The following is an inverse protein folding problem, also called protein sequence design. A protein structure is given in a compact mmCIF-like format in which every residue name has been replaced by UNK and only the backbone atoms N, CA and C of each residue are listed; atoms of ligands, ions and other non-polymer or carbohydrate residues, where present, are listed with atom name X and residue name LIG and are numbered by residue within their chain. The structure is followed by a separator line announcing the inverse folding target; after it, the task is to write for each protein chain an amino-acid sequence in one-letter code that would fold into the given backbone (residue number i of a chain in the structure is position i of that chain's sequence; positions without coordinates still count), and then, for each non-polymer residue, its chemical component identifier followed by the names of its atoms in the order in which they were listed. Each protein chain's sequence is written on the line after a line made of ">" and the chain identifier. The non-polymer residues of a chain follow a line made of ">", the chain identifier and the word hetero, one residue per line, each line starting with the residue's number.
data_IF_787145171367
#
_entry.id   IF_787145171367
#
_cell.length_a   1.000
_cell.length_b   1.000
_cell.length_c   1.000
_cell.angle_alpha   90.00
_cell.angle_beta   90.00
_cell.angle_gamma   90.00
#
_symmetry.space_group_name_H-M   'P 1'
#
loop_
_entity.id
_entity.type
_entity.pdbx_description
1 polymer ?
#
# COMPACT_ATOMS: atom_id res chain seq x y z
N UNK A 1 12.24 5.43 -3.93
CA UNK A 1 12.62 5.85 -2.54
C UNK A 1 11.21 6.54 -1.62
N UNK A 2 10.62 5.78 -0.53
CA UNK A 2 9.54 6.72 0.36
C UNK A 2 9.74 7.94 0.61
N UNK A 3 9.06 9.10 0.47
CA UNK A 3 9.56 9.94 1.12
C UNK A 3 9.01 10.23 2.43
N UNK A 4 7.71 10.14 2.53
CA UNK A 4 7.25 9.74 4.09
C UNK A 4 6.12 8.54 4.18
N UNK A 5 6.45 7.89 5.44
CA UNK A 5 5.48 7.06 5.51
C UNK A 5 3.78 8.07 6.43
N UNK A 6 2.52 7.43 5.46
CA UNK A 6 1.19 7.99 6.03
C UNK A 6 1.99 9.24 6.62
N UNK A 7 1.54 10.31 5.85
CA UNK A 7 1.39 11.80 5.99
C UNK A 7 0.12 12.07 6.66
N UNK A 8 -0.01 12.44 8.40
CA UNK A 8 -1.12 12.70 8.92
C UNK A 8 -1.48 13.96 10.09
N UNK A 9 -1.94 14.27 10.98
CA UNK A 9 -2.31 14.80 11.86
C UNK A 9 -2.34 16.71 11.83
N UNK A 10 -2.61 16.96 12.82
CA UNK A 10 -3.72 18.39 12.78
C UNK A 10 -2.68 19.20 11.22
N UNK A 11 -1.64 19.02 11.44
CA UNK A 11 -0.92 20.15 10.15
C UNK A 11 -0.77 19.82 9.11
N UNK A 12 -1.84 18.65 8.36
CA UNK A 12 -1.55 18.28 7.40
C UNK A 12 -2.81 19.07 6.39
N UNK A 13 -1.78 19.54 5.23
CA UNK A 13 -2.89 20.10 4.36
C UNK A 13 -2.42 19.67 3.18
N UNK A 14 -2.92 20.38 2.01
CA UNK A 14 -2.79 20.05 0.35
C UNK A 14 -1.55 20.82 0.44
N UNK A 15 -1.89 22.09 0.68
CA UNK A 15 -0.28 23.22 0.86
C UNK A 15 1.20 22.79 1.45
N UNK A 16 0.62 21.77 2.32
CA UNK A 16 2.23 21.70 3.10
C UNK A 16 2.43 20.11 2.08
N UNK A 17 1.81 19.35 1.99
CA UNK A 17 2.07 18.24 1.30
C UNK A 17 2.50 18.61 0.11
N UNK A 18 1.93 18.94 -0.71
CA UNK A 18 2.43 19.99 -2.07
C UNK A 18 4.19 19.95 -1.64
N UNK A 19 4.32 21.46 -0.97
CA UNK A 19 5.50 22.19 -0.50
C UNK A 19 6.65 20.57 0.15
N UNK A 20 6.37 19.33 0.73
CA UNK A 20 7.43 19.21 1.08
C UNK A 20 7.54 17.76 0.40
N UNK A 21 6.53 17.53 -0.23
CA UNK A 21 6.58 16.55 -1.08
C UNK A 21 7.63 16.91 -1.99
N UNK A 22 7.05 17.62 -2.82
CA UNK A 22 8.08 18.49 -4.32
C UNK A 22 9.64 18.48 -3.91
N UNK A 23 9.80 19.43 -2.44
CA UNK A 23 11.01 20.02 -2.26
C UNK A 23 11.90 18.42 -1.85
N UNK A 24 11.22 17.34 -1.27
CA UNK A 24 12.14 15.77 -1.17
C UNK A 24 12.36 15.41 -2.28
N UNK A 25 11.05 15.30 -3.39
CA UNK A 25 11.36 14.42 -4.58
C UNK A 25 12.31 15.15 -5.35
N UNK A 26 12.34 16.47 -5.15
CA UNK A 26 13.65 17.00 -6.01
C UNK A 26 15.15 16.61 -5.29
N UNK A 27 15.23 16.77 -4.22
CA UNK A 27 16.11 16.70 -3.42
C UNK A 27 16.38 15.17 -3.40
N UNK A 28 15.67 14.04 -3.36
CA UNK A 28 16.07 13.30 -3.85
C UNK A 28 16.64 12.48 -5.38
N UNK A 29 16.01 13.05 -6.16
CA UNK A 29 15.89 13.36 -7.79
C UNK A 29 17.39 13.90 -7.82
N UNK A 30 17.80 14.88 -7.55
CA UNK A 30 19.03 15.60 -7.77
C UNK A 30 20.31 14.75 -7.06
N UNK A 31 20.23 14.04 -6.06
CA UNK A 31 21.16 13.19 -4.95
C UNK A 31 21.09 12.28 -6.14
N UNK A 32 20.12 11.09 -6.66
CA UNK A 32 20.01 10.12 -7.76
C UNK A 32 18.66 10.14 -8.58
N UNK A 33 19.33 10.40 -9.93
CA UNK A 33 18.48 10.30 -10.72
C UNK A 33 17.94 9.25 -11.05
N UNK A 34 18.15 8.14 -11.24
CA UNK A 34 18.06 6.65 -11.57
C UNK A 34 17.10 6.33 -10.82
N UNK A 35 16.65 6.38 -9.44
CA UNK A 35 15.86 6.17 -8.47
C UNK A 35 14.03 6.36 -8.52
N UNK A 36 13.15 5.85 -8.82
CA UNK A 36 11.55 5.78 -8.85
C UNK A 36 11.37 6.80 -6.91
N UNK A 37 10.71 7.53 -6.76
CA UNK A 37 10.05 8.35 -6.09
C UNK A 37 8.72 8.23 -5.98
N UNK A 38 8.51 7.61 -3.81
CA UNK A 38 7.02 7.63 -3.94
C UNK A 38 6.85 8.13 -3.40
N UNK A 39 5.11 8.57 -3.84
CA UNK A 39 4.58 9.84 -3.16
C UNK A 39 3.49 9.34 -2.40
N UNK A 40 3.51 9.51 -1.01
CA UNK A 40 2.05 9.03 -0.40
C UNK A 40 1.29 9.77 0.00
N UNK A 41 -0.14 10.09 -0.25
CA UNK A 41 -1.23 10.53 0.20
C UNK A 41 -1.75 11.42 1.38
N UNK A 42 -2.27 11.88 1.88
CA UNK A 42 -2.40 12.81 3.26
C UNK A 42 -3.71 11.60 4.05
N UNK A 43 -3.92 11.91 5.02
CA UNK A 43 -4.70 10.77 5.90
C UNK A 43 -4.29 9.02 5.66
N UNK A 44 -3.16 9.57 6.28
CA UNK A 44 -2.57 7.95 6.40
C UNK A 44 -2.23 7.64 4.73
N UNK A 45 -1.79 7.99 3.87
CA UNK A 45 -1.49 7.78 2.41
C UNK A 45 -3.12 7.30 2.08
N UNK A 46 -4.23 7.53 2.20
CA UNK A 46 -5.78 7.03 1.73
C UNK A 46 -5.88 8.07 0.47
N UNK A 47 -5.62 9.44 0.93
CA UNK A 47 -6.24 10.18 -0.40
C UNK A 47 -5.06 11.27 -0.81
N UNK A 48 -5.68 11.08 -2.11
CA UNK A 48 -4.61 11.65 -2.98
C UNK A 48 -5.42 12.32 -4.60
N UNK A 49 -7.22 12.33 -4.47
CA UNK A 49 -8.04 13.22 -4.58
C UNK A 49 -7.98 14.68 -4.94
N UNK A 50 -7.00 15.49 -4.13
CA UNK A 50 -6.86 16.86 -4.44
C UNK A 50 -5.54 17.20 -5.47
N UNK A 51 -4.63 15.76 -5.96
CA UNK A 51 -4.20 15.61 -7.27
C UNK A 51 -5.69 15.90 -8.80
N UNK A 52 -6.07 15.96 -8.71
CA UNK A 52 -7.43 15.78 -9.61
C UNK A 52 -7.43 17.33 -10.03
N UNK A 53 -7.49 18.04 -8.92
CA UNK A 53 -7.46 19.12 -9.20
C UNK A 53 -6.75 20.17 -9.91
N UNK A 54 -5.24 20.02 -8.71
CA UNK A 54 -4.05 20.03 -9.71
C UNK A 54 -3.15 19.05 -9.15
N UNK A 55 -2.49 18.47 -10.65
CA UNK A 55 -1.46 17.77 -10.56
C UNK A 55 -0.10 18.04 -9.84
N UNK A 56 0.57 17.09 -9.83
CA UNK A 56 1.64 17.77 -8.27
C UNK A 56 2.71 18.01 -9.88
N UNK A 57 3.02 19.12 -9.96
CA UNK A 57 4.42 19.43 -10.96
C UNK A 57 5.76 18.80 -10.38
N UNK A 58 6.40 18.09 -11.35
CA UNK A 58 7.56 17.92 -10.55
C UNK A 58 8.84 18.06 -11.51
N UNK A 59 9.94 18.27 -11.37
CA UNK A 59 10.94 18.20 -12.25
C UNK A 59 11.87 16.60 -12.42
N UNK A 60 11.48 15.90 -11.86
CA UNK A 60 11.84 14.41 -11.46
C UNK A 60 10.91 13.56 -12.85
N UNK A 61 10.10 14.10 -13.61
CA UNK A 61 9.43 12.86 -14.74
C UNK A 61 9.18 12.10 -14.44
N UNK A 62 8.98 11.10 -15.36
CA UNK A 62 8.66 9.47 -15.00
C UNK A 62 9.12 9.38 -14.20
N UNK A 63 9.57 9.45 -12.96
CA UNK A 63 9.76 9.03 -11.89
C UNK A 63 9.10 8.58 -10.57
N UNK A 64 8.29 9.41 -10.62
CA UNK A 64 7.09 9.37 -9.66
C UNK A 64 6.20 8.36 -9.96
N UNK A 65 5.76 8.05 -8.73
CA UNK A 65 4.93 6.97 -8.08
C UNK A 65 3.95 7.48 -7.06
N UNK A 66 2.89 7.12 -7.08
CA UNK A 66 1.95 7.78 -5.96
C UNK A 66 1.74 6.57 -5.35
N UNK A 67 1.79 6.71 -3.94
CA UNK A 67 1.97 5.56 -2.69
C UNK A 67 0.42 5.92 -1.94
N UNK A 68 -0.39 4.51 -1.58
CA UNK A 68 -1.42 4.18 -0.66
C UNK A 68 -1.41 3.17 0.06
N UNK A 69 -1.85 3.48 1.21
CA UNK A 69 -2.03 2.37 2.37
C UNK A 69 -3.93 2.02 1.81
N UNK A 70 -3.74 1.22 2.29
CA UNK A 70 -5.41 0.67 1.95
C UNK A 70 -5.60 -0.85 3.15
N UNK A 71 -6.78 -0.50 3.99
CA UNK A 71 -7.25 -1.73 5.06
C UNK A 71 -8.46 -1.10 4.91
N UNK A 72 -9.04 -2.79 5.50
CA UNK A 72 -10.47 -2.71 5.89
C UNK A 72 -10.75 -2.04 6.88
N UNK A 73 -10.40 -1.13 7.61
CA UNK A 73 -11.06 -0.10 8.82
C UNK A 73 -10.97 1.41 8.02
N UNK A 74 -9.70 1.42 7.28
CA UNK A 74 -9.42 2.75 6.51
C UNK A 74 -11.11 2.83 5.54
N UNK A 75 -11.58 1.82 5.09
CA UNK A 75 -12.98 2.24 3.72
C UNK A 75 -13.94 2.06 4.95
N UNK A 76 -13.94 1.88 6.11
CA UNK A 76 -15.34 1.82 6.69
C UNK A 76 -15.56 0.99 7.60
N UNK A 77 -16.57 0.78 8.83
CA UNK A 77 -16.93 0.17 10.09
C UNK A 77 -17.03 -1.53 9.42
N UNK A 78 -16.71 -2.20 10.27
CA UNK A 78 -16.17 -3.29 10.00
C UNK A 78 -18.17 -4.18 9.17
N UNK A 79 -19.11 -3.75 9.61
CA UNK A 79 -20.05 -3.96 9.37
C UNK A 79 -20.55 -3.78 8.19
N UNK A 80 -20.41 -3.00 7.23
CA UNK A 80 -20.33 -2.63 5.98
C UNK A 80 -19.64 -3.83 4.80
N UNK A 81 -18.66 -4.61 5.00
CA UNK A 81 -17.84 -5.17 4.99
C UNK A 81 -18.90 -6.78 4.61
N UNK A 82 -19.74 -7.01 5.01
CA UNK A 82 -20.96 -7.96 4.93
C UNK A 82 -22.20 -7.30 5.00
N UNK A 83 -22.65 -6.15 4.81
CA UNK A 83 -24.51 -5.61 4.95
C UNK A 83 -24.37 -6.14 3.21
N UNK A 84 -23.19 -6.29 2.13
CA UNK A 84 -24.64 -6.47 0.59
C UNK A 84 -23.74 -7.62 0.06
N UNK A 85 -24.04 -7.94 -1.15
CA UNK A 85 -23.36 -9.34 -1.72
C UNK A 85 -22.32 -8.66 -1.92
N UNK A 86 -21.13 -9.66 -1.97
CA UNK A 86 -19.93 -9.60 -2.22
C UNK A 86 -19.35 -8.59 -3.54
N UNK A 87 -20.05 -8.93 -4.41
CA UNK A 87 -20.14 -8.56 -6.03
C UNK A 87 -20.24 -6.60 -5.66
N UNK A 88 -21.39 -6.59 -5.20
CA UNK A 88 -22.12 -5.27 -5.19
C UNK A 88 -21.29 -4.47 -4.09
N UNK A 89 -20.69 -5.26 -3.26
CA UNK A 89 -19.42 -4.42 -2.30
C UNK A 89 -18.18 -4.32 -2.68
N UNK A 90 -17.78 -4.95 -3.41
CA UNK A 90 -16.74 -4.47 -4.08
C UNK A 90 -16.56 -3.46 -5.50
N UNK A 91 -17.64 -3.37 -6.29
CA UNK A 91 -17.56 -2.82 -6.96
C UNK A 91 -17.64 -0.85 -6.03
N UNK A 92 -18.44 -0.83 -5.09
CA UNK A 92 -18.88 0.18 -4.29
C UNK A 92 -17.69 0.92 -3.40
N UNK A 93 -16.87 -0.21 -3.03
CA UNK A 93 -15.46 -0.45 -2.23
C UNK A 93 -14.51 0.18 -2.85
N UNK A 94 -14.34 -0.39 -4.15
CA UNK A 94 -13.20 0.03 -5.59
C UNK A 94 -13.26 1.67 -6.09
N UNK A 95 -14.59 2.14 -5.99
CA UNK A 95 -15.16 2.87 -6.80
C UNK A 95 -14.37 3.98 -5.93
N UNK A 96 -14.90 3.99 -4.60
CA UNK A 96 -14.39 5.01 -3.77
C UNK A 96 -12.86 4.96 -3.88
N UNK A 97 -12.23 3.96 -3.85
CA UNK A 97 -11.17 4.12 -3.37
C UNK A 97 -10.42 4.84 -4.75
N UNK A 98 -10.74 3.90 -6.27
CA UNK A 98 -10.10 4.69 -7.11
C UNK A 98 -10.69 6.70 -7.21
N UNK A 99 -12.47 7.07 -6.75
CA UNK A 99 -12.16 8.46 -6.51
C UNK A 99 -11.58 9.37 -5.73
N UNK A 100 -10.86 8.73 -4.08
CA UNK A 100 -10.03 9.08 -3.53
C UNK A 100 -8.95 9.31 -3.42
N UNK A 101 -8.21 8.06 -4.21
CA UNK A 101 -7.01 7.19 -4.34
C UNK A 101 -6.23 6.97 -5.58
N UNK A 102 -7.03 6.32 -6.56
CA UNK A 102 -6.44 5.55 -7.34
C UNK A 102 -6.97 6.20 -8.65
N UNK A 103 -6.94 7.35 -8.75
CA UNK A 103 -7.89 8.33 -9.72
C UNK A 103 -6.27 8.37 -10.85
N UNK A 104 -5.14 8.63 -10.86
CA UNK A 104 -4.47 8.93 -11.56
C UNK A 104 -4.08 7.43 -12.31
N UNK A 105 -4.12 6.57 -11.55
CA UNK A 105 -3.65 5.51 -12.09
C UNK A 105 -4.61 4.48 -13.15
N UNK A 106 -5.65 5.23 -12.96
CA UNK A 106 -7.07 4.94 -13.60
C UNK A 106 -6.88 6.06 -14.93
N UNK A 107 -6.77 6.49 -14.76
CA UNK A 107 -7.09 7.90 -15.41
C UNK A 107 -6.53 7.59 -17.61
N UNK A 108 -5.21 6.50 -17.71
CA UNK A 108 -5.21 6.48 -19.15
C UNK A 108 -3.49 7.26 -19.39
N UNK A 109 -3.14 7.04 -20.41
CA UNK A 109 -2.51 7.79 -21.39
C UNK A 109 -1.55 8.56 -20.60
N UNK A 110 -1.54 9.79 -21.06
CA UNK A 110 -0.16 10.51 -20.78
C UNK A 110 -0.41 11.50 -19.66
N UNK A 111 -1.70 10.90 -19.14
CA UNK A 111 -1.78 11.64 -17.52
C UNK A 111 -1.99 10.63 -16.25
N UNK A 112 -1.35 9.34 -16.91
CA UNK A 112 -1.29 8.06 -15.86
C UNK A 112 -0.30 8.37 -15.12
N UNK A 113 -0.25 8.18 -14.05
CA UNK A 113 0.92 8.16 -12.85
C UNK A 113 0.74 6.74 -12.19
N UNK A 114 1.76 5.96 -12.16
CA UNK A 114 1.90 4.50 -11.65
C UNK A 114 1.47 4.71 -10.03
N UNK A 115 0.56 3.97 -9.39
CA UNK A 115 0.06 3.81 -7.99
C UNK A 115 0.92 2.59 -7.84
N UNK A 116 1.72 2.53 -6.22
CA UNK A 116 1.84 1.40 -5.63
C UNK A 116 1.00 1.33 -4.06
N UNK A 117 0.53 0.22 -3.93
CA UNK A 117 0.11 0.09 -2.06
C UNK A 117 1.23 -0.41 -1.56
N UNK A 118 2.12 0.37 -1.04
CA UNK A 118 2.45 -0.04 -0.23
C UNK A 118 2.44 -0.25 0.95
N UNK A 119 1.03 -0.18 1.51
CA UNK A 119 0.33 -0.89 2.96
C UNK A 119 -0.86 -1.66 2.27
N UNK A 120 -0.86 -2.91 2.50
CA UNK A 120 -2.24 -3.89 2.27
C UNK A 120 -2.19 -4.93 3.61
N UNK A 121 -3.28 -4.99 4.31
CA UNK A 121 -3.38 -6.11 5.34
C UNK A 121 -4.74 -6.91 6.01
N UNK A 122 -4.96 -7.59 6.37
CA UNK A 122 -5.98 -8.28 7.19
C UNK A 122 -5.16 -9.30 8.57
N UNK A 123 -5.42 -8.98 9.74
CA UNK A 123 -5.42 -10.16 10.94
C UNK A 123 -5.36 -11.56 10.17
N UNK A 124 -4.02 -12.32 10.47
CA UNK A 124 -3.93 -13.20 9.93
C UNK A 124 -4.16 -14.53 11.20
N UNK A 125 -4.55 -14.56 12.13
CA UNK A 125 -5.31 -15.58 13.32
C UNK A 125 -6.10 -15.87 13.25
N UNK A 126 -7.18 -14.43 13.23
CA UNK A 126 -8.48 -14.66 13.06
C UNK A 126 -9.45 -13.94 11.93
N UNK A 127 -8.86 -14.50 10.60
CA UNK A 127 -9.76 -13.74 9.57
C UNK A 127 -11.23 -13.67 9.54
N UNK A 128 -11.85 -12.68 9.82
CA UNK A 128 -13.12 -12.64 9.96
C UNK A 128 -13.74 -12.30 8.55
N UNK A 129 -14.97 -12.72 8.48
CA UNK A 129 -15.60 -12.72 7.31
C UNK A 129 -15.56 -11.19 6.43
N UNK A 130 -15.75 -10.33 6.89
CA UNK A 130 -15.68 -8.72 6.86
C UNK A 130 -13.86 -8.79 6.29
N UNK A 131 -12.83 -9.22 7.34
CA UNK A 131 -11.36 -8.53 6.39
C UNK A 131 -11.39 -9.88 5.21
N UNK A 132 -11.83 -10.69 4.97
CA UNK A 132 -11.82 -11.82 3.65
C UNK A 132 -12.67 -10.88 2.68
N UNK A 133 -13.84 -10.69 2.62
CA UNK A 133 -14.43 -10.39 1.85
C UNK A 133 -13.40 -8.54 1.68
N UNK A 134 -12.74 -7.68 2.22
CA UNK A 134 -12.06 -6.92 1.39
C UNK A 134 -10.91 -7.32 0.89
N UNK A 135 -10.39 -8.56 1.42
CA UNK A 135 -9.17 -9.06 0.98
C UNK A 135 -9.28 -9.54 -0.49
N UNK A 136 -10.69 -10.31 -0.87
CA UNK A 136 -11.12 -10.57 -1.86
C UNK A 136 -11.25 -9.46 -2.59
N UNK A 137 -11.82 -8.33 -2.52
CA UNK A 137 -12.01 -6.88 -3.48
C UNK A 137 -10.77 -6.30 -3.76
N UNK A 138 -10.09 -6.37 -3.16
CA UNK A 138 -8.62 -5.71 -3.28
C UNK A 138 -7.80 -6.75 -3.71
N UNK A 139 -7.69 -8.15 -3.67
CA UNK A 139 -7.28 -9.14 -4.76
C UNK A 139 -7.64 -9.32 -6.08
N UNK A 140 -9.10 -9.15 -6.34
CA UNK A 140 -9.46 -8.97 -7.81
C UNK A 140 -8.76 -7.88 -8.45
N UNK A 141 -9.68 -6.82 -7.85
CA UNK A 141 -8.88 -5.11 -8.57
C UNK A 141 -7.27 -5.77 -8.75
N UNK A 142 -6.73 -5.64 -7.82
CA UNK A 142 -5.31 -5.69 -8.00
C UNK A 142 -4.80 -6.28 -9.32
N UNK A 143 -5.27 -7.66 -9.54
CA UNK A 143 -5.04 -9.02 -10.34
C UNK A 143 -5.83 -8.28 -11.45
N UNK A 144 -7.01 -7.67 -11.63
CA UNK A 144 -7.03 -7.33 -13.24
C UNK A 144 -6.58 -6.22 -13.64
N UNK A 145 -5.87 -5.08 -12.77
CA UNK A 145 -5.60 -3.81 -13.11
C UNK A 145 -3.47 -4.02 -12.88
N UNK A 146 -3.29 -5.38 -12.78
CA UNK A 146 -1.67 -5.00 -12.89
C UNK A 146 -1.37 -4.41 -11.70
N UNK A 147 -1.57 -4.37 -10.67
CA UNK A 147 -1.41 -3.04 -9.65
C UNK A 147 -0.13 -3.74 -8.71
N UNK A 148 1.20 -2.99 -8.55
CA UNK A 148 1.97 -3.27 -7.40
C UNK A 148 1.81 -3.00 -6.07
N UNK A 149 1.67 -3.83 -5.25
CA UNK A 149 1.60 -3.50 -3.33
C UNK A 149 2.50 -4.48 -2.97
N UNK A 150 2.62 -4.38 -1.64
CA UNK A 150 3.06 -4.37 -0.66
C UNK A 150 2.23 -4.85 0.65
N UNK A 151 2.42 -6.26 1.24
CA UNK A 151 1.84 -6.74 2.36
C UNK A 151 2.24 -5.81 3.63
N UNK A 152 1.79 -5.42 4.31
CA UNK A 152 1.92 -5.12 5.89
C UNK A 152 1.91 -6.44 6.87
N UNK A 153 2.65 -6.77 7.46
CA UNK A 153 3.82 -6.64 7.61
C UNK A 153 4.99 -8.01 7.43
N UNK A 154 6.20 -7.97 7.18
CA UNK A 154 6.96 -9.41 7.66
C UNK A 154 7.00 -9.65 8.72
N UNK A 155 6.51 -9.05 9.73
CA UNK A 155 7.41 -9.43 11.35
C UNK A 155 6.22 -10.08 11.97
N UNK A 156 7.01 -10.98 12.56
CA UNK A 156 5.95 -11.82 13.72
C UNK A 156 5.28 -11.05 14.93
N UNK A 157 6.34 -10.38 15.17
CA UNK A 157 6.01 -9.58 16.44
C UNK A 157 7.01 -8.12 16.65
N UNK A 158 6.74 -7.72 18.00
CA UNK A 158 7.57 -6.67 18.32
C UNK A 158 8.65 -6.90 19.71
N UNK A 159 9.66 -6.66 19.19
CA UNK A 159 10.59 -6.44 20.55
C UNK A 159 10.14 -5.64 21.58
N UNK A 160 9.93 -4.43 21.14
CA UNK A 160 8.88 -3.09 21.78
C UNK A 160 7.95 -2.29 21.15
N UNK A 161 6.80 -2.43 21.47
CA UNK A 161 5.71 -1.88 21.34
C UNK A 161 4.83 -1.16 21.98
N UNK A 162 4.35 0.05 22.35
CA UNK A 162 3.19 0.60 22.93
C UNK A 162 3.49 0.26 24.95
N UNK A 163 4.80 0.80 24.87
CA UNK A 163 5.40 0.34 25.89
C UNK A 163 5.06 -1.44 26.52
N UNK A 164 5.23 -2.05 25.76
CA UNK A 164 5.07 -3.55 26.10
C UNK A 164 5.96 -4.31 25.29
N UNK A 165 6.83 -5.01 25.96
CA UNK A 165 8.18 -5.82 25.24
C UNK A 165 7.54 -7.03 24.74
N UNK A 166 7.63 -7.74 23.57
CA UNK A 166 7.27 -8.87 23.05
C UNK A 166 5.90 -9.13 22.07
N UNK A 167 5.62 -8.08 21.89
CA UNK A 167 4.05 -7.53 20.98
C UNK A 167 3.58 -8.60 20.11
N UNK A 168 2.55 -9.00 20.15
CA UNK A 168 2.23 -9.88 18.81
C UNK A 168 2.18 -9.19 17.71
N UNK A 169 2.58 -8.91 16.37
CA UNK A 169 1.87 -8.61 15.14
C UNK A 169 0.83 -9.16 14.65
N UNK A 170 -0.55 -8.91 14.82
CA UNK A 170 -1.32 -9.89 14.28
C UNK A 170 -1.71 -9.81 12.82
N UNK A 171 -1.52 -8.62 12.45
CA UNK A 171 -1.21 -8.95 10.31
C UNK A 171 -0.13 -8.91 10.18
N UNK A 172 1.23 -9.56 11.15
CA UNK A 172 2.05 -9.85 10.36
C UNK A 172 2.22 -11.36 9.65
N UNK A 173 2.84 -11.27 8.22
CA UNK A 173 2.99 -12.83 7.28
C UNK A 173 3.67 -13.38 8.17
N UNK A 174 4.55 -13.77 9.19
CA UNK A 174 5.64 -14.49 10.04
C UNK A 174 4.45 -14.60 11.29
N UNK A 175 4.86 -15.93 12.01
CA UNK A 175 4.15 -16.57 12.82
C UNK A 175 5.22 -15.30 13.89
N UNK A 176 4.43 -15.30 15.58
CA UNK A 176 5.13 -14.56 16.64
C UNK A 176 6.64 -15.04 16.57
N UNK A 177 6.64 -16.40 16.55
CA UNK A 177 7.79 -17.02 16.82
C UNK A 177 9.17 -17.20 15.52
N UNK A 178 8.79 -16.37 14.40
CA UNK A 178 9.31 -15.89 13.04
C UNK A 178 10.06 -17.47 12.18
N UNK A 179 9.05 -18.47 12.21
CA UNK A 179 9.23 -19.48 12.39
C UNK A 179 8.50 -20.79 11.53
N UNK A 180 7.26 -19.63 10.96
CA UNK A 180 6.68 -20.04 9.87
C UNK A 180 5.38 -19.09 9.25
N UNK A 181 4.68 -19.37 8.26
CA UNK A 181 3.98 -18.23 7.51
C UNK A 181 2.57 -18.06 9.17
N UNK A 182 2.28 -17.09 9.37
CA UNK A 182 1.00 -17.29 10.20
C UNK A 182 -0.60 -17.71 9.68
N UNK A 183 -0.22 -17.74 8.70
CA UNK A 183 -1.51 -17.99 8.09
C UNK A 183 -1.41 -18.61 6.61
N UNK A 184 -0.99 -20.18 6.56
CA UNK A 184 -0.35 -20.86 5.39
C UNK A 184 -1.73 -20.33 4.12
N UNK A 185 -3.02 -20.26 4.69
CA UNK A 185 -4.30 -20.27 3.38
C UNK A 185 -3.92 -18.81 3.23
N UNK A 186 -3.70 -17.67 3.90
CA UNK A 186 -3.62 -16.31 3.28
C UNK A 186 -2.38 -16.40 2.09
N UNK A 187 -0.99 -16.64 3.05
CA UNK A 187 -0.28 -16.71 2.05
C UNK A 187 -0.03 -17.96 0.55
N UNK A 188 -0.73 -18.50 0.58
CA UNK A 188 -1.15 -19.17 -0.60
C UNK A 188 -1.96 -18.01 -1.73
N UNK A 189 -2.83 -17.70 -0.82
CA UNK A 189 -3.83 -16.77 -2.20
C UNK A 189 -3.06 -15.08 -2.12
N UNK A 190 -2.11 -14.64 -1.35
CA UNK A 190 -1.22 -13.86 -2.09
C UNK A 190 -0.16 -14.40 -3.41
N UNK A 191 -0.01 -15.49 -3.13
CA UNK A 191 1.14 -16.11 -3.99
C UNK A 191 0.10 -16.04 -5.61
N UNK A 192 -1.47 -16.38 -5.59
CA UNK A 192 -2.09 -16.28 -6.69
C UNK A 192 -2.24 -15.38 -7.34
N UNK A 193 -2.09 -14.17 -6.43
CA UNK A 193 -2.38 -12.60 -6.54
C UNK A 193 -0.72 -12.51 -7.60
N UNK A 194 0.57 -12.33 -6.99
CA UNK A 194 2.04 -12.83 -7.80
C UNK A 194 2.02 -13.36 -8.53
N UNK A 195 1.35 -14.41 -9.27
CA UNK A 195 1.48 -15.14 -10.52
C UNK A 195 0.78 -14.54 -11.55
N UNK A 196 -0.33 -12.87 -10.78
CA UNK A 196 -1.05 -12.53 -12.30
C UNK A 196 -0.61 -10.97 -12.50
N UNK A 197 0.45 -10.73 -11.63
CA UNK A 197 0.86 -9.89 -11.58
C UNK A 197 2.61 -9.47 -12.07
N UNK A 198 2.56 -10.84 -13.00
CA UNK A 198 3.98 -10.90 -13.81
C UNK A 198 3.34 -10.01 -15.06
N UNK A 199 4.09 -9.02 -15.85
CA UNK A 199 4.14 -8.45 -16.85
C UNK A 199 4.09 -9.46 -17.88
N UNK A 200 3.57 -9.26 -19.24
CA UNK A 200 3.83 -10.23 -20.38
C UNK A 200 4.43 -10.86 -20.99
N UNK A 201 6.10 -10.37 -20.29
CA UNK A 201 7.09 -10.69 -20.93
C UNK A 201 8.36 -11.24 -19.93
N UNK A 202 7.73 -10.59 -18.34
CA UNK A 202 9.10 -11.11 -17.83
C UNK A 202 9.31 -12.87 -17.55
N UNK A 203 10.36 -13.12 -18.31
CA UNK A 203 10.51 -15.01 -17.70
C UNK A 203 10.89 -15.31 -16.43
N UNK A 204 9.84 -16.35 -15.80
CA UNK A 204 9.10 -16.75 -14.84
C UNK A 204 10.08 -16.50 -13.66
N UNK A 205 10.82 -15.33 -13.19
CA UNK A 205 11.50 -15.61 -11.60
C UNK A 205 10.55 -15.81 -10.37
N UNK A 206 10.72 -16.60 -10.65
CA UNK A 206 9.98 -17.22 -9.12
C UNK A 206 10.57 -16.53 -7.90
N UNK A 207 10.42 -15.41 -7.76
CA UNK A 207 10.89 -14.37 -6.62
C UNK A 207 9.90 -15.20 -5.77
N UNK A 208 10.04 -16.03 -5.18
CA UNK A 208 9.60 -16.54 -3.72
C UNK A 208 10.06 -15.12 -2.65
N UNK A 209 8.87 -14.58 -2.53
CA UNK A 209 8.89 -13.34 -1.53
C UNK A 209 9.56 -12.39 -1.49
N UNK A 210 9.37 -11.26 -2.45
CA UNK A 210 10.04 -9.84 -2.22
C UNK A 210 8.81 -8.95 -1.54
N UNK A 211 8.89 -9.49 -0.48
CA UNK A 211 8.58 -8.25 0.78
C UNK A 211 8.98 -6.64 0.80
N UNK A 212 8.36 -6.35 -0.19
CA UNK A 212 8.92 -4.84 -0.39
C UNK A 212 8.75 -3.85 1.44
N UNK A 213 9.40 -4.01 2.18
CA UNK A 213 9.57 -3.90 3.42
C UNK A 213 9.74 -2.09 3.29
N UNK A 214 9.60 -1.17 2.77
CA UNK A 214 9.40 0.02 3.69
C UNK A 214 10.21 0.35 5.04
N UNK A 215 11.00 -0.47 5.16
CA UNK A 215 11.95 0.16 6.52
C UNK A 215 12.48 1.44 6.53
N UNK A 216 11.78 2.55 7.19
CA UNK A 216 12.67 3.50 7.47
C UNK A 216 13.18 3.40 8.82
N UNK A 217 14.04 3.35 9.22
CA UNK A 217 14.81 3.64 10.26
C UNK A 217 14.76 3.34 11.56
N UNK A 218 15.98 2.60 11.89
CA UNK A 218 17.02 2.39 12.81
C UNK A 218 17.79 1.54 12.92
N UNK A 219 19.28 1.86 12.50
CA UNK A 219 20.20 2.33 13.78
C UNK A 219 21.58 2.62 12.70
N UNK A 220 21.63 3.99 13.43
CA UNK A 220 23.39 4.23 13.27
C UNK A 220 24.21 2.99 14.21
N UNK A 221 25.34 2.56 13.23
CA UNK A 221 26.79 2.93 13.81
C UNK A 221 27.82 2.56 12.95
N UNK A 222 28.68 3.88 13.14
CA UNK A 222 30.04 3.77 12.53
C UNK A 222 30.54 3.53 11.19
#
# INVERSE_FOLDING_TARGET
>A
MGLRNELRGERQSEATWRKYVTLAGNAIHVANPNVLIFAGGISYASVLSFLKKKPLSTTFGNKLVYESHWYPFTAGPEKVWTEKPLNQLCRAKIDGYVNTTAFSFTAGGSAAVPLFVGEVGIPGTEVKKSSDNFLSCFATWAAENDLDWAWWGLQGGYYFRDNRTGMDEYFGALSYFWDRPRNPFLLNRLRLMQLKNQGRESPSLIYSFIFIIFCSMTTLRT
#
